data_IF_730449617949
#
_entry.id   IF_730449617949
#
_cell.length_a   1.000
_cell.length_b   1.000
_cell.length_c   1.000
_cell.angle_alpha   90.00
_cell.angle_beta   90.00
_cell.angle_gamma   90.00
#
_symmetry.space_group_name_H-M   'P 1'
#
loop_
_entity.id
_entity.type
_entity.pdbx_description
1 polymer ?
#
# COMPACT_ATOMS: atom_id res chain seq x y z
N UNK A 1 0.13 4.45 16.82
CA UNK A 1 -0.15 3.52 16.71
C UNK A 1 0.11 2.47 16.08
N UNK A 2 -0.25 0.84 16.72
CA UNK A 2 0.31 -0.06 16.70
C UNK A 2 0.10 -0.87 15.42
N UNK A 3 1.29 -0.77 14.59
CA UNK A 3 0.85 -1.55 13.27
C UNK A 3 0.14 -2.85 13.94
N UNK A 4 -0.76 -3.02 12.64
CA UNK A 4 -1.84 -4.45 12.55
C UNK A 4 -0.53 -5.48 12.02
N UNK A 5 -1.42 -6.34 13.30
CA UNK A 5 -0.70 -8.04 13.37
C UNK A 5 -1.57 -8.37 12.57
N UNK A 6 -1.16 -9.57 11.03
CA UNK A 6 -2.03 -9.93 10.30
C UNK A 6 -1.91 -11.73 10.89
N UNK A 7 -2.99 -12.15 11.49
CA UNK A 7 -2.83 -13.31 12.52
C UNK A 7 -4.24 -14.03 11.57
N UNK A 8 -5.02 -13.82 11.16
CA UNK A 8 -5.99 -14.92 10.33
C UNK A 8 -6.49 -14.35 9.00
N UNK A 9 -6.54 -15.41 8.15
CA UNK A 9 -6.34 -15.19 6.69
C UNK A 9 -7.89 -14.37 6.42
N UNK A 10 -8.61 -13.76 6.94
CA UNK A 10 -9.33 -12.80 7.18
C UNK A 10 -9.47 -11.30 6.84
N UNK A 11 -7.77 -11.10 7.76
CA UNK A 11 -6.99 -9.81 7.55
C UNK A 11 -6.44 -10.02 6.01
N UNK A 12 -5.89 -11.03 5.70
CA UNK A 12 -4.84 -11.25 4.63
C UNK A 12 -5.92 -10.88 3.46
N UNK A 13 -6.81 -11.36 3.26
CA UNK A 13 -8.03 -11.26 2.60
C UNK A 13 -8.51 -9.59 2.24
N UNK A 14 -8.91 -9.29 3.44
CA UNK A 14 -9.18 -7.51 3.46
C UNK A 14 -7.56 -6.85 3.37
N UNK A 15 -6.82 -7.41 3.09
CA UNK A 15 -5.48 -6.27 2.84
C UNK A 15 -5.73 -6.26 1.60
N UNK A 16 -5.72 -7.78 1.05
CA UNK A 16 -5.33 -7.71 -0.64
C UNK A 16 -6.84 -6.72 -1.29
N UNK A 17 -7.75 -7.01 -0.83
CA UNK A 17 -9.15 -5.91 -0.98
C UNK A 17 -9.08 -4.92 -1.04
N UNK A 18 -7.82 -4.47 0.28
CA UNK A 18 -7.69 -2.83 -0.03
C UNK A 18 -6.54 -2.84 -0.53
N UNK A 19 -5.83 -2.99 -1.23
CA UNK A 19 -5.22 -3.13 -2.40
C UNK A 19 -5.26 -2.80 -3.46
N UNK A 20 -6.49 -3.61 -4.09
CA UNK A 20 -7.18 -3.53 -5.27
C UNK A 20 -8.24 -2.58 -5.22
N UNK A 21 -8.36 -1.92 -4.11
CA UNK A 21 -9.69 -0.77 -3.95
C UNK A 21 -9.02 0.56 -3.89
N UNK A 22 -7.86 0.32 -3.76
CA UNK A 22 -6.55 1.38 -3.50
C UNK A 22 -6.17 1.33 -5.01
N UNK A 23 -6.01 0.62 -5.92
CA UNK A 23 -5.41 0.64 -7.24
C UNK A 23 -7.03 1.04 -8.30
N UNK A 24 -7.78 0.74 -8.00
CA UNK A 24 -8.93 0.98 -8.93
C UNK A 24 -9.24 2.46 -9.33
N UNK A 25 -9.36 3.12 -7.49
CA UNK A 25 -9.30 4.04 -7.06
C UNK A 25 -8.62 5.33 -7.95
N UNK A 26 -7.43 4.83 -7.81
CA UNK A 26 -6.52 6.02 -8.30
C UNK A 26 -6.49 5.71 -9.77
N UNK A 27 -6.74 4.60 -10.11
CA UNK A 27 -6.91 4.77 -11.81
C UNK A 27 -7.80 5.31 -12.83
N UNK A 28 -9.04 5.04 -11.40
CA UNK A 28 -10.17 6.18 -12.09
C UNK A 28 -9.95 7.63 -11.48
N UNK A 29 -9.79 8.06 -10.82
CA UNK A 29 -9.62 9.28 -10.58
C UNK A 29 -8.30 10.46 -11.63
N UNK A 30 -7.24 9.14 -11.67
CA UNK A 30 -6.41 10.20 -12.61
C UNK A 30 -7.00 9.61 -14.10
N UNK A 31 -7.76 8.80 -14.47
CA UNK A 31 -8.45 8.91 -15.75
C UNK A 31 -9.39 9.73 -16.07
N UNK A 32 -9.94 9.78 -14.81
CA UNK A 32 -11.04 10.92 -14.71
C UNK A 32 -10.67 12.39 -15.65
N UNK A 33 -9.77 12.76 -14.41
CA UNK A 33 -9.22 13.96 -14.18
C UNK A 33 -8.43 14.52 -15.56
N UNK A 34 -7.60 13.24 -16.32
CA UNK A 34 -7.25 13.69 -17.59
C UNK A 34 -7.76 13.48 -18.88
N UNK A 35 -9.05 12.88 -18.65
CA UNK A 35 -10.03 12.72 -19.33
C UNK A 35 -10.65 14.76 -19.34
N UNK A 36 -11.08 14.56 -18.27
CA UNK A 36 -11.88 15.95 -18.05
C UNK A 36 -11.22 17.55 -18.80
N UNK A 37 -9.14 16.72 -18.13
CA UNK A 37 -8.50 18.29 -18.34
C UNK A 37 -8.32 18.16 -20.34
N UNK A 38 -8.94 16.74 -20.76
CA UNK A 38 -8.37 16.86 -22.39
C UNK A 38 -10.19 17.85 -23.18
N UNK A 39 -11.16 16.99 -22.61
CA UNK A 39 -12.46 17.56 -22.92
C UNK A 39 -12.71 19.15 -22.85
N UNK A 40 -12.02 19.69 -21.56
CA UNK A 40 -11.70 21.07 -21.41
C UNK A 40 -10.84 22.33 -22.34
N UNK A 41 -9.93 21.55 -23.04
CA UNK A 41 -8.63 21.88 -24.07
C UNK A 41 -9.54 21.53 -24.97
N UNK A 42 -10.89 21.25 -25.38
CA UNK A 42 -11.41 21.29 -26.49
C UNK A 42 -11.00 19.77 -27.01
N UNK A 43 -10.91 18.80 -26.87
CA UNK A 43 -10.10 17.73 -27.33
C UNK A 43 -12.00 16.90 -27.67
N UNK A 44 -11.98 16.39 -28.55
CA UNK A 44 -13.36 15.43 -29.53
C UNK A 44 -13.46 14.38 -28.30
N UNK A 45 -14.47 13.74 -27.89
CA UNK A 45 -14.59 13.18 -26.39
C UNK A 45 -14.14 11.46 -26.82
N UNK A 46 -14.09 11.06 -27.83
CA UNK A 46 -13.40 9.70 -28.34
C UNK A 46 -11.91 10.25 -28.39
N UNK A 47 -10.82 11.18 -28.64
CA UNK A 47 -9.47 11.29 -28.40
C UNK A 47 -9.49 11.60 -26.58
N UNK A 48 -9.93 12.27 -26.07
CA UNK A 48 -10.14 12.74 -24.85
C UNK A 48 -10.20 11.11 -23.67
N UNK A 49 -11.04 10.04 -23.93
CA UNK A 49 -11.09 8.82 -23.60
C UNK A 49 -9.48 8.22 -23.94
N UNK A 50 -9.48 8.10 -24.93
CA UNK A 50 -8.06 7.44 -25.51
C UNK A 50 -6.43 8.12 -24.33
N UNK A 51 -6.47 9.62 -24.65
CA UNK A 51 -5.88 10.23 -23.44
C UNK A 51 -5.74 9.58 -21.72
N UNK A 52 -7.60 10.17 -21.32
CA UNK A 52 -7.45 9.63 -20.19
C UNK A 52 -7.04 7.94 -19.67
N UNK A 53 -7.70 6.88 -20.52
CA UNK A 53 -7.34 5.88 -20.77
C UNK A 53 -6.05 5.17 -20.73
N UNK A 54 -5.14 6.14 -21.60
CA UNK A 54 -3.39 5.86 -21.62
C UNK A 54 -2.47 6.44 -20.56
N UNK A 55 -3.28 7.48 -20.26
CA UNK A 55 -2.60 7.70 -18.38
C UNK A 55 -2.79 7.08 -17.83
N UNK A 56 -4.48 6.65 -17.39
CA UNK A 56 -4.31 5.88 -16.27
C UNK A 56 -3.76 4.89 -16.32
N UNK A 57 -3.49 4.35 -17.94
CA UNK A 57 -2.68 2.81 -18.22
C UNK A 57 -1.57 2.75 -17.61
N UNK A 58 -1.09 3.94 -17.49
CA UNK A 58 0.68 4.07 -17.37
C UNK A 58 0.77 4.22 -16.34
N UNK A 59 -0.18 4.99 -15.09
CA UNK A 59 -0.02 5.28 -13.60
C UNK A 59 -0.33 3.95 -12.98
N UNK A 60 -0.97 2.94 -13.55
CA UNK A 60 -1.32 2.00 -12.95
C UNK A 60 -0.30 0.98 -13.40
N UNK A 61 0.72 1.43 -14.86
CA UNK A 61 1.87 0.13 -14.64
C UNK A 61 2.90 0.48 -13.89
N UNK A 62 3.11 2.38 -13.68
CA UNK A 62 4.14 2.35 -12.29
C UNK A 62 3.71 1.98 -11.24
N UNK A 63 1.90 2.03 -10.77
CA UNK A 63 1.88 1.43 -9.48
C UNK A 63 2.28 0.08 -9.20
N UNK A 64 2.12 -0.84 -10.34
CA UNK A 64 2.47 -2.24 -10.20
C UNK A 64 4.07 -2.54 -10.09
N UNK A 65 4.68 -1.56 -11.08
CA UNK A 65 6.08 -1.84 -10.72
C UNK A 65 6.86 -1.11 -9.28
N UNK A 66 6.12 -0.04 -9.29
CA UNK A 66 6.79 0.55 -7.98
C UNK A 66 6.13 0.26 -6.83
N UNK A 67 4.88 0.00 -6.62
CA UNK A 67 3.86 -0.14 -5.43
C UNK A 67 4.27 -1.56 -4.42
N UNK A 68 5.04 -1.08 -3.55
CA UNK A 68 5.73 -1.40 -2.33
C UNK A 68 4.14 -1.51 -1.35
N UNK A 69 2.88 -1.28 -1.67
CA UNK A 69 1.86 -0.84 -0.51
C UNK A 69 1.52 -1.63 -0.17
N UNK A 70 1.32 -1.82 1.35
CA UNK A 70 0.95 -2.32 2.36
C UNK A 70 1.85 -3.75 2.51
N UNK A 71 2.95 -3.98 2.03
CA UNK A 71 3.87 -5.42 1.98
C UNK A 71 4.08 -5.39 3.47
N UNK A 72 3.99 -7.21 3.14
CA UNK A 72 3.78 -7.84 4.29
C UNK A 72 5.28 -8.90 5.18
N UNK A 73 6.11 -8.04 5.62
CA UNK A 73 7.13 -8.67 5.91
C UNK A 73 6.75 -9.87 7.38
N UNK A 74 7.10 -10.78 7.55
CA UNK A 74 7.61 -11.62 8.80
C UNK A 74 9.13 -11.38 9.57
N UNK A 75 8.24 -10.84 10.80
CA UNK A 75 9.27 -10.07 11.52
C UNK A 75 9.74 -10.84 12.76
N UNK A 76 10.92 -11.30 12.94
CA UNK A 76 11.01 -12.40 13.79
C UNK A 76 12.10 -11.43 15.33
N UNK A 77 11.29 -11.46 16.49
CA UNK A 77 11.71 -10.46 17.28
C UNK A 77 13.12 -11.18 18.25
N UNK A 78 13.77 -10.24 18.30
CA UNK A 78 15.15 -10.03 18.53
C UNK A 78 15.27 -11.09 19.57
N UNK A 79 14.53 -10.30 20.89
CA UNK A 79 14.45 -10.07 22.56
C UNK A 79 14.24 -11.76 22.67
N UNK A 80 13.03 -12.67 22.11
CA UNK A 80 12.23 -13.45 22.37
C UNK A 80 11.79 -14.55 21.32
N UNK A 81 12.70 -14.21 20.25
CA UNK A 81 12.64 -15.34 19.31
C UNK A 81 11.57 -15.67 18.29
N UNK A 82 10.45 -14.75 18.75
CA UNK A 82 8.64 -15.28 18.25
C UNK A 82 8.37 -14.41 16.40
N UNK A 83 8.55 -15.17 15.72
CA UNK A 83 8.33 -15.22 14.66
C UNK A 83 6.20 -14.37 14.45
N UNK A 84 6.13 -12.85 13.99
CA UNK A 84 4.52 -12.37 13.67
C UNK A 84 4.67 -11.88 12.29
N UNK A 85 3.87 -11.85 11.49
CA UNK A 85 3.52 -10.99 10.22
C UNK A 85 2.88 -9.59 10.44
N UNK A 86 3.87 -8.67 10.01
CA UNK A 86 3.09 -7.31 10.36
C UNK A 86 3.46 -6.64 8.56
N UNK A 87 2.67 -5.71 8.42
CA UNK A 87 2.66 -4.25 7.72
C UNK A 87 4.29 -3.84 8.10
N UNK A 88 4.78 -3.87 7.16
CA UNK A 88 5.61 -2.60 6.67
C UNK A 88 5.35 -1.32 6.73
N UNK A 89 6.21 -0.45 7.36
CA UNK A 89 6.22 1.22 7.40
C UNK A 89 4.92 1.46 8.21
N UNK A 90 4.18 1.13 8.49
CA UNK A 90 3.13 1.49 9.36
C UNK A 90 3.19 1.31 10.95
N UNK A 91 3.50 2.27 11.36
CA UNK A 91 3.77 2.42 12.98
C UNK A 91 4.66 1.58 13.96
N UNK A 92 4.45 1.65 14.87
CA UNK A 92 5.25 0.62 16.16
C UNK A 92 4.46 -0.68 16.27
N UNK A 93 5.23 -1.41 15.85
CA UNK A 93 5.20 -3.01 16.68
C UNK A 93 5.29 -3.37 18.25
N UNK A 94 4.79 -3.37 18.61
CA UNK A 94 4.88 -4.56 19.92
C UNK A 94 4.48 -5.59 19.81
N UNK A 95 6.05 -6.49 20.45
CA UNK A 95 5.86 -8.09 20.16
C UNK A 95 5.26 -8.52 21.49
N UNK A 96 3.83 -9.30 21.33
CA UNK A 96 3.18 -10.13 22.38
C UNK A 96 3.89 -10.74 23.31
N UNK A 97 5.11 -11.29 23.02
CA UNK A 97 5.80 -12.13 24.08
C UNK A 97 6.63 -11.27 25.10
N UNK A 98 7.42 -10.35 24.86
CA UNK A 98 8.18 -9.97 25.73
C UNK A 98 7.40 -8.27 25.67
N UNK A 99 6.96 -7.48 25.02
CA UNK A 99 5.85 -6.21 25.01
C UNK A 99 7.15 -5.08 24.55
N UNK A 100 8.09 -5.60 24.05
CA UNK A 100 9.15 -4.71 23.28
C UNK A 100 8.85 -4.18 21.89
N UNK A 101 8.81 -2.57 21.97
CA UNK A 101 8.15 -1.85 21.07
C UNK A 101 9.34 -1.76 19.73
N UNK A 102 9.11 -2.34 18.52
CA UNK A 102 9.84 -1.96 17.17
C UNK A 102 9.27 -1.30 16.30
N UNK A 103 10.11 -0.32 15.76
CA UNK A 103 9.19 0.52 14.27
C UNK A 103 10.13 -0.57 12.97
N UNK A 104 9.48 -1.14 12.05
CA UNK A 104 9.52 -1.92 11.31
C UNK A 104 9.45 -1.08 10.07
N UNK A 105 10.45 -0.28 9.86
CA UNK A 105 10.79 0.48 8.33
C UNK A 105 11.58 -0.36 7.46
N UNK A 106 11.41 0.58 6.14
CA UNK A 106 11.55 -0.66 5.10
C UNK A 106 13.09 -0.97 5.01
N UNK A 107 13.89 -0.51 5.86
CA UNK A 107 15.50 -1.24 5.37
C UNK A 107 16.15 -1.66 6.89
N UNK A 108 15.65 -0.88 7.81
CA UNK A 108 15.87 -1.19 9.32
C UNK A 108 14.80 -1.44 10.09
N UNK A 109 15.45 -2.19 11.09
CA UNK A 109 14.66 -2.35 12.60
C UNK A 109 15.00 -1.89 13.61
N UNK A 110 14.23 -0.55 13.84
CA UNK A 110 14.72 0.43 15.07
C UNK A 110 14.01 -0.30 16.42
N UNK A 111 14.93 -1.05 17.36
CA UNK A 111 14.50 -0.93 18.91
C UNK A 111 13.89 0.59 19.31
N UNK A 112 12.80 0.49 19.79
CA UNK A 112 12.77 2.22 20.66
C UNK A 112 13.14 1.11 21.96
N UNK A 113 13.95 1.77 22.85
CA UNK A 113 14.34 1.83 23.76
C UNK A 113 13.36 3.41 24.61
N UNK A 114 12.49 2.91 25.24
CA UNK A 114 12.35 3.70 26.34
C UNK A 114 12.69 4.48 27.07
#
# INVERSE_FOLDING_TARGET
MASPRLKDNCQELSLIFSRLLAFVSVLLIVGFATWMIAVVAGAPWGFAGAIGGATAGVVGFFMLLCGKFFDVRTFTCPNCGHSDRTLQDIGYYNCFNCNTEYHIAEKEVYKLSA
#
